data_IF_939472059683
#
_entry.id   IF_939472059683
#
_cell.length_a   1.000
_cell.length_b   1.000
_cell.length_c   1.000
_cell.angle_alpha   90.00
_cell.angle_beta   90.00
_cell.angle_gamma   90.00
#
_symmetry.space_group_name_H-M   'P 1'
#
loop_
_entity.id
_entity.type
_entity.pdbx_description
1 polymer ?
#
# COMPACT_ATOMS: atom_id res chain seq x y z
N UNK A 1 31.18 -1.61 -6.06
CA UNK A 1 31.16 -0.32 -4.98
C UNK A 1 31.76 -0.66 -3.63
N UNK A 2 32.92 -0.13 -2.83
CA UNK A 2 33.40 -0.28 -1.85
C UNK A 2 32.71 0.37 -0.61
N UNK A 3 31.91 -0.39 0.35
CA UNK A 3 31.29 0.61 0.77
C UNK A 3 32.22 1.04 2.62
N UNK A 4 33.95 0.68 2.23
CA UNK A 4 34.48 0.87 2.97
C UNK A 4 34.05 2.74 3.21
N UNK A 5 34.60 3.11 2.23
CA UNK A 5 34.79 4.91 1.65
C UNK A 5 33.20 5.32 2.15
N UNK A 6 32.14 4.66 1.99
CA UNK A 6 30.92 5.60 2.69
C UNK A 6 30.83 5.42 3.57
N UNK A 7 30.81 4.32 4.77
CA UNK A 7 31.03 4.56 5.95
C UNK A 7 32.07 5.13 6.64
N UNK A 8 33.44 5.25 6.15
CA UNK A 8 34.53 6.36 6.62
C UNK A 8 34.89 7.50 6.32
N UNK A 9 34.46 7.99 4.93
CA UNK A 9 34.14 9.28 4.56
C UNK A 9 32.89 9.92 4.24
N UNK A 10 31.87 9.02 3.43
CA UNK A 10 30.73 9.98 3.54
C UNK A 10 29.88 9.96 4.53
N UNK A 11 29.87 8.97 5.60
CA UNK A 11 29.30 9.18 6.56
C UNK A 11 29.82 9.78 7.42
N UNK A 12 31.31 9.64 7.44
CA UNK A 12 32.00 9.89 8.87
C UNK A 12 32.19 9.18 10.23
N UNK A 13 32.03 7.99 9.89
CA UNK A 13 32.05 7.27 11.58
C UNK A 13 33.02 7.51 12.06
N UNK A 14 33.21 7.66 13.30
CA UNK A 14 34.16 8.05 14.79
C UNK A 14 34.48 6.36 15.56
N UNK A 15 35.66 6.48 15.72
CA UNK A 15 36.41 5.79 16.66
C UNK A 15 36.38 4.06 15.91
N UNK A 16 36.21 4.13 14.28
CA UNK A 16 36.39 2.81 13.92
C UNK A 16 37.31 2.31 14.27
N UNK A 17 36.89 0.88 14.45
CA UNK A 17 37.99 -0.22 14.73
C UNK A 17 37.34 -1.77 13.50
N UNK A 18 38.93 -1.95 12.74
CA UNK A 18 38.24 -2.87 11.43
C UNK A 18 38.41 -4.15 11.86
N UNK A 19 38.00 -5.46 11.77
CA UNK A 19 38.16 -7.48 11.54
C UNK A 19 37.65 -7.59 10.51
N UNK A 20 38.89 -7.92 9.34
CA UNK A 20 38.35 -7.93 8.13
C UNK A 20 37.30 -7.35 7.75
N UNK A 21 36.40 -7.79 7.07
CA UNK A 21 35.55 -6.37 6.47
C UNK A 21 34.45 -5.81 6.82
N UNK A 22 34.42 -6.06 8.43
CA UNK A 22 33.48 -5.48 9.41
C UNK A 22 33.90 -4.60 10.37
N UNK A 23 33.25 -3.36 10.10
CA UNK A 23 33.75 -2.42 11.31
C UNK A 23 32.97 -2.42 12.37
N UNK A 24 33.10 -1.38 13.51
CA UNK A 24 32.96 -1.34 14.54
C UNK A 24 32.85 0.92 14.71
N UNK A 25 32.26 1.54 15.18
CA UNK A 25 32.46 2.72 15.42
C UNK A 25 31.57 3.38 16.27
N UNK A 26 31.35 4.48 16.40
CA UNK A 26 30.49 5.04 17.14
C UNK A 26 28.72 5.27 16.03
N UNK A 27 27.71 4.79 16.81
CA UNK A 27 26.49 5.28 15.80
C UNK A 27 25.97 6.76 15.36
N UNK A 28 26.09 6.85 14.08
CA UNK A 28 26.05 8.24 13.30
C UNK A 28 24.66 8.41 13.06
N UNK A 29 23.14 7.87 14.39
CA UNK A 29 22.08 7.93 13.89
C UNK A 29 21.30 9.53 15.46
N UNK A 30 21.14 10.91 14.68
CA UNK A 30 20.96 11.71 15.53
C UNK A 30 19.96 11.62 16.52
N UNK A 31 19.14 10.11 16.59
CA UNK A 31 18.07 10.00 17.55
C UNK A 31 18.58 8.97 18.95
N UNK A 32 20.34 9.15 18.66
CA UNK A 32 21.23 8.16 19.59
C UNK A 32 22.17 9.06 19.86
N UNK A 33 22.34 9.39 21.25
CA UNK A 33 23.93 10.29 21.64
C UNK A 33 24.88 9.15 22.30
N UNK A 34 25.08 8.32 21.12
CA UNK A 34 26.41 7.08 21.28
C UNK A 34 27.62 7.63 21.91
N UNK A 35 28.21 7.26 22.94
CA UNK A 35 29.56 6.89 24.24
C UNK A 35 30.47 6.51 23.33
N UNK A 36 29.69 5.22 23.11
CA UNK A 36 30.52 3.74 23.00
C UNK A 36 30.40 3.36 21.96
N UNK A 37 31.27 2.24 21.08
CA UNK A 37 31.28 1.98 19.40
C UNK A 37 30.37 0.88 19.74
N UNK A 38 29.37 1.00 19.31
CA UNK A 38 28.01 0.03 19.00
C UNK A 38 27.72 -0.02 17.48
N UNK A 39 28.25 0.72 16.58
CA UNK A 39 27.27 0.81 14.97
C UNK A 39 28.44 -0.19 14.52
N UNK A 40 27.56 -1.53 14.35
CA UNK A 40 28.50 -2.13 13.64
C UNK A 40 28.25 -2.36 11.77
N UNK A 41 29.40 -2.22 11.01
CA UNK A 41 28.85 -2.19 9.72
C UNK A 41 30.09 -3.36 8.76
N UNK A 42 29.66 -3.72 7.41
CA UNK A 42 30.14 -4.24 6.41
C UNK A 42 30.86 -3.32 5.20
N UNK A 43 31.71 -3.70 4.99
CA UNK A 43 32.34 -2.46 3.91
C UNK A 43 32.32 -3.85 2.38
N UNK A 44 32.06 -4.82 2.48
CA UNK A 44 31.49 -6.04 1.63
C UNK A 44 30.18 -5.96 1.27
N UNK A 45 29.51 -5.63 2.28
CA UNK A 45 28.13 -5.67 1.76
C UNK A 45 27.44 -4.56 1.80
N UNK A 46 27.81 -3.38 2.51
CA UNK A 46 26.91 -2.45 2.70
C UNK A 46 25.73 -2.20 4.07
N UNK A 47 25.78 -3.64 4.66
CA UNK A 47 24.72 -3.86 5.89
C UNK A 47 25.23 -3.12 7.28
N UNK A 48 24.84 -2.68 7.68
CA UNK A 48 24.99 -2.15 9.37
C UNK A 48 23.69 -2.64 10.33
N UNK A 49 24.24 -2.43 11.65
CA UNK A 49 23.56 -2.93 12.53
C UNK A 49 24.04 -1.67 13.77
N UNK A 50 23.27 -1.38 14.75
CA UNK A 50 23.50 -0.62 15.62
C UNK A 50 23.06 -1.41 17.22
N UNK A 51 24.39 -1.92 17.98
CA UNK A 51 23.52 -2.71 18.90
C UNK A 51 23.36 -1.61 20.12
N UNK A 52 23.67 -0.37 20.54
CA UNK A 52 22.83 0.85 21.04
C UNK A 52 21.48 0.81 21.26
N UNK A 53 21.16 1.39 19.44
CA UNK A 53 19.98 2.14 19.84
C UNK A 53 18.69 0.91 19.28
N UNK A 54 18.80 -0.07 18.81
CA UNK A 54 18.78 -1.81 18.26
C UNK A 54 18.81 -1.25 16.53
N UNK A 55 18.64 -0.09 15.89
CA UNK A 55 18.30 0.32 14.38
C UNK A 55 19.45 -0.33 13.71
N UNK A 56 18.87 -0.91 12.13
CA UNK A 56 19.67 -1.97 11.05
C UNK A 56 19.71 -1.23 10.08
N UNK A 57 20.22 -1.98 9.22
CA UNK A 57 19.62 -1.37 7.62
C UNK A 57 20.62 -1.62 6.69
N UNK A 58 20.71 -1.18 5.26
CA UNK A 58 21.98 -0.85 4.31
C UNK A 58 22.36 0.39 4.22
N UNK A 59 23.61 0.43 3.23
CA UNK A 59 24.25 1.93 3.07
C UNK A 59 22.73 2.67 2.69
N UNK A 60 22.05 2.54 1.58
CA UNK A 60 20.86 3.40 1.42
C UNK A 60 20.05 3.52 2.30
N UNK A 61 19.42 3.04 3.02
CA UNK A 61 18.79 2.97 4.44
C UNK A 61 19.98 3.72 5.02
N UNK A 62 20.42 4.09 5.58
CA UNK A 62 21.46 4.78 6.27
C UNK A 62 21.57 5.88 6.01
N UNK A 63 22.37 6.14 4.45
CA UNK A 63 21.49 7.32 4.06
C UNK A 63 21.32 8.47 3.77
N UNK A 64 20.13 7.55 3.63
CA UNK A 64 18.17 8.13 3.81
C UNK A 64 17.88 8.53 5.38
N UNK A 65 18.00 7.83 6.52
CA UNK A 65 18.06 8.39 7.93
C UNK A 65 18.87 9.68 8.01
N UNK A 66 19.92 9.63 7.73
CA UNK A 66 20.90 11.08 7.93
C UNK A 66 20.42 12.10 6.76
N UNK A 67 19.69 11.83 6.12
CA UNK A 67 18.78 12.91 4.93
C UNK A 67 20.28 13.25 4.20
N UNK A 68 21.02 12.25 3.52
CA UNK A 68 21.99 12.54 2.70
C UNK A 68 21.92 13.04 1.22
N UNK A 69 22.31 13.85 0.61
CA UNK A 69 21.98 14.00 -1.19
C UNK A 69 22.09 12.52 -1.85
N UNK A 70 21.37 12.52 -2.70
CA UNK A 70 21.02 11.77 -3.57
C UNK A 70 21.83 9.99 -2.89
N UNK A 71 20.59 9.70 -1.64
CA UNK A 71 21.02 8.17 -1.56
C UNK A 71 20.98 7.01 -2.26
N UNK A 72 19.76 7.02 -3.15
CA UNK A 72 20.21 6.16 -4.52
C UNK A 72 20.97 5.74 -5.19
N UNK A 73 22.28 6.09 -5.19
CA UNK A 73 23.61 6.52 -5.43
C UNK A 73 23.80 4.64 -5.21
N UNK A 74 23.74 4.52 -3.57
CA UNK A 74 24.19 3.66 -2.53
C UNK A 74 23.05 2.24 -3.04
N UNK A 75 21.93 2.74 -3.89
CA UNK A 75 21.17 1.35 -4.38
C UNK A 75 22.36 0.24 -5.39
N UNK A 76 22.99 -0.45 -4.77
CA UNK A 76 23.82 -1.41 -6.09
C UNK A 76 24.12 -2.83 -5.58
N UNK A 77 23.75 -3.56 -5.72
CA UNK A 77 23.41 -5.13 -5.63
C UNK A 77 24.91 -5.26 -6.60
N UNK A 78 25.92 -5.58 -6.15
CA UNK A 78 27.21 -6.35 -7.55
C UNK A 78 26.35 -7.61 -8.20
N UNK A 79 26.09 -7.44 -9.09
CA UNK A 79 25.84 -8.71 -10.40
C UNK A 79 26.41 -9.90 -10.46
N UNK A 80 27.87 -9.78 -9.45
CA UNK A 80 28.58 -11.03 -9.03
C UNK A 80 28.22 -11.85 -8.08
N UNK A 81 27.24 -11.72 -7.29
CA UNK A 81 26.92 -12.64 -6.24
C UNK A 81 25.61 -13.02 -6.85
N UNK A 82 25.30 -13.26 -7.78
CA UNK A 82 23.94 -14.23 -7.92
C UNK A 82 24.15 -16.03 -8.29
N UNK A 83 25.63 -15.83 -8.58
CA UNK A 83 26.17 -17.65 -8.61
C UNK A 83 26.61 -18.35 -7.71
N UNK A 84 26.01 -18.89 -6.57
CA UNK A 84 25.96 -20.06 -5.78
C UNK A 84 24.88 -20.02 -4.98
N UNK A 85 24.45 -20.89 -5.30
CA UNK A 85 23.23 -21.46 -4.06
C UNK A 85 24.07 -22.11 -2.68
N UNK A 86 23.70 -21.43 -1.78
CA UNK A 86 23.58 -22.77 -0.09
C UNK A 86 23.12 -21.73 0.49
N UNK A 87 21.89 -22.05 1.23
CA UNK A 87 21.33 -21.57 2.38
C UNK A 87 22.22 -20.19 3.19
N UNK A 88 21.72 -18.87 3.41
CA UNK A 88 21.88 -18.37 4.59
C UNK A 88 21.52 -16.87 4.31
N UNK A 89 20.40 -16.64 3.52
CA UNK A 89 19.92 -15.30 2.94
C UNK A 89 19.48 -14.20 4.35
N UNK A 90 20.52 -13.46 4.54
CA UNK A 90 20.11 -12.17 5.34
C UNK A 90 18.91 -11.55 4.51
N UNK A 91 17.60 -11.62 4.80
CA UNK A 91 16.55 -10.39 4.16
C UNK A 91 17.31 -9.09 4.73
N UNK A 92 17.11 -8.69 3.93
CA UNK A 92 17.23 -6.77 4.09
C UNK A 92 15.77 -6.70 4.91
N UNK A 93 16.00 -5.40 6.07
CA UNK A 93 15.53 -5.22 6.74
C UNK A 93 14.75 -3.99 5.75
N UNK A 94 13.02 -4.70 5.98
CA UNK A 94 12.03 -4.22 4.91
C UNK A 94 12.08 -2.60 6.09
N UNK A 95 11.95 -1.81 4.89
CA UNK A 95 11.79 -0.38 5.40
C UNK A 95 10.24 -0.70 5.41
N UNK A 96 9.89 -0.48 6.96
CA UNK A 96 8.28 -0.72 7.44
C UNK A 96 8.02 0.56 7.25
N UNK A 97 7.57 0.68 6.15
CA UNK A 97 6.59 1.40 5.53
C UNK A 97 5.24 0.35 5.71
N UNK A 98 4.17 1.22 6.77
CA UNK A 98 3.52 0.71 7.10
C UNK A 98 2.32 0.23 5.65
N UNK A 99 2.05 -1.08 5.94
CA UNK A 99 1.14 -1.40 5.22
C UNK A 99 0.05 -0.56 4.47
N UNK A 100 -0.39 0.27 5.19
CA UNK A 100 -1.35 1.64 5.13
C UNK A 100 -0.93 2.52 4.25
N UNK A 101 0.76 2.95 4.57
CA UNK A 101 1.25 4.10 3.75
C UNK A 101 2.11 3.70 2.07
N UNK A 102 1.74 2.01 2.05
CA UNK A 102 2.15 1.74 0.97
C UNK A 102 0.87 1.21 -0.30
N UNK A 103 -0.03 0.93 0.33
CA UNK A 103 -1.77 0.90 -0.28
C UNK A 103 -2.18 2.81 -0.31
N UNK A 104 -2.02 3.63 0.35
CA UNK A 104 -2.02 4.75 -0.11
C UNK A 104 -1.10 5.50 -1.23
N UNK A 105 0.17 4.92 -1.00
CA UNK A 105 0.94 5.61 -2.07
C UNK A 105 0.78 4.84 -3.49
N UNK A 106 0.21 3.70 -3.76
CA UNK A 106 -0.29 2.99 -4.42
C UNK A 106 -1.65 3.48 -5.04
N UNK A 107 -2.40 3.98 -4.42
CA UNK A 107 -3.69 4.29 -4.59
C UNK A 107 -3.12 6.03 -5.36
N UNK A 108 -2.53 6.50 -4.87
CA UNK A 108 -2.25 7.86 -5.42
C UNK A 108 -1.42 7.64 -6.93
N UNK A 109 -0.90 6.63 -7.51
CA UNK A 109 -0.29 6.16 -8.43
C UNK A 109 -1.30 5.44 -8.78
N UNK A 110 -1.78 4.99 -9.28
CA UNK A 110 -3.15 4.04 -9.65
C UNK A 110 -4.13 5.21 -9.98
N UNK A 111 -4.80 6.37 -9.44
CA UNK A 111 -5.38 7.81 -9.79
C UNK A 111 -4.72 8.42 -10.90
N UNK A 112 -3.41 8.69 -10.82
CA UNK A 112 -2.80 9.72 -11.78
C UNK A 112 -2.84 9.30 -12.92
N UNK A 113 -2.95 7.39 -13.05
CA UNK A 113 -2.50 6.77 -14.56
C UNK A 113 -4.07 6.65 -14.84
N UNK A 114 -5.25 6.90 -14.13
CA UNK A 114 -6.43 6.66 -14.47
C UNK A 114 -6.81 7.87 -16.11
N UNK A 115 -7.02 7.26 -16.95
CA UNK A 115 -7.19 7.90 -18.67
C UNK A 115 -7.87 9.30 -18.04
N UNK A 116 -7.99 10.51 -18.55
CA UNK A 116 -9.00 11.60 -18.63
C UNK A 116 -10.00 11.67 -19.15
N UNK A 117 -10.51 10.80 -20.27
CA UNK A 117 -11.52 10.46 -20.82
C UNK A 117 -13.01 9.79 -20.11
N UNK A 118 -12.16 8.67 -18.73
CA UNK A 118 -12.74 8.07 -17.87
C UNK A 118 -12.92 9.24 -16.70
N UNK A 119 -12.01 9.99 -16.24
CA UNK A 119 -12.13 10.80 -14.69
C UNK A 119 -12.99 11.94 -15.00
N UNK A 120 -13.40 12.84 -16.54
CA UNK A 120 -14.07 13.47 -17.04
C UNK A 120 -15.12 13.15 -17.18
N UNK A 121 -15.72 11.73 -17.21
CA UNK A 121 -17.12 11.46 -17.23
C UNK A 121 -17.78 10.71 -15.84
N UNK A 122 -16.53 9.86 -15.06
CA UNK A 122 -16.86 9.54 -13.82
C UNK A 122 -16.86 10.38 -12.83
N UNK A 123 -17.62 10.86 -11.77
CA UNK A 123 -17.38 11.39 -10.46
C UNK A 123 -16.61 10.67 -9.51
N UNK A 124 -15.62 10.02 -9.81
CA UNK A 124 -14.55 9.27 -9.03
C UNK A 124 -13.96 9.54 -8.06
N UNK A 125 -13.40 10.69 -7.90
CA UNK A 125 -12.24 11.09 -6.96
C UNK A 125 -10.89 10.73 -6.97
N UNK A 126 -10.72 10.26 -5.72
CA UNK A 126 -9.72 9.56 -5.82
C UNK A 126 -10.31 7.69 -5.69
N UNK A 127 -11.11 7.40 -5.97
CA UNK A 127 -11.80 5.93 -5.47
C UNK A 127 -11.58 4.95 -6.72
N UNK A 128 -11.29 5.29 -7.81
CA UNK A 128 -10.75 5.14 -9.31
C UNK A 128 -9.45 5.22 -9.41
N UNK A 129 -9.14 4.05 -10.20
CA UNK A 129 -7.59 4.04 -10.91
C UNK A 129 -7.42 3.54 -11.65
N UNK A 130 -5.54 3.02 -12.32
CA UNK A 130 -5.55 1.92 -13.22
C UNK A 130 -4.02 1.46 -12.98
N UNK A 131 -4.30 0.34 -12.67
CA UNK A 131 -3.07 -0.18 -12.78
C UNK A 131 -1.50 -0.40 -13.50
N UNK A 132 -0.72 -1.25 -13.25
CA UNK A 132 0.57 -1.11 -14.06
C UNK A 132 0.13 -1.79 -15.38
N UNK A 133 -0.56 -3.05 -15.12
CA UNK A 133 -1.61 -3.74 -16.35
C UNK A 133 -2.49 -3.39 -16.78
N UNK A 134 -3.02 -2.34 -16.68
CA UNK A 134 -4.29 -1.65 -16.75
C UNK A 134 -5.50 -2.07 -16.91
N UNK A 135 -5.45 -2.81 -15.44
CA UNK A 135 -6.65 -3.43 -14.62
C UNK A 135 -7.30 -1.76 -14.22
N UNK A 136 -8.42 -1.81 -14.64
CA UNK A 136 -9.37 -0.81 -13.26
C UNK A 136 -9.18 -1.30 -12.01
N UNK A 137 -8.35 -0.25 -10.61
CA UNK A 137 -8.49 -0.29 -9.38
C UNK A 137 -9.60 0.31 -8.78
N UNK A 138 -10.47 -0.22 -7.64
CA UNK A 138 -11.23 0.78 -6.92
C UNK A 138 -10.57 0.81 -5.34
N UNK A 139 -10.30 1.76 -4.84
CA UNK A 139 -10.11 2.01 -3.71
C UNK A 139 -10.26 2.02 -2.38
N UNK A 140 -10.63 1.80 -1.41
CA UNK A 140 -10.59 1.26 -0.21
C UNK A 140 -9.85 2.02 0.81
N UNK A 141 -10.24 2.09 2.13
CA UNK A 141 -9.54 3.12 3.04
C UNK A 141 -7.98 2.71 3.51
N UNK A 142 -7.91 0.93 3.29
CA UNK A 142 -6.93 0.36 3.72
C UNK A 142 -6.31 -0.94 2.80
N UNK A 143 -7.15 -1.00 1.76
CA UNK A 143 -6.86 -1.80 0.43
C UNK A 143 -7.44 -1.51 -1.27
N UNK A 144 -7.11 -1.81 -1.86
CA UNK A 144 -7.02 -1.98 -3.88
C UNK A 144 -7.33 -2.79 -4.50
N UNK A 145 -8.87 -3.10 -4.55
CA UNK A 145 -9.34 -4.09 -5.32
C UNK A 145 -9.02 -3.77 -6.88
N UNK A 146 -8.28 -4.64 -7.81
CA UNK A 146 -7.96 -4.78 -8.75
C UNK A 146 -8.99 -5.86 -9.62
N UNK A 147 -9.40 -5.25 -10.32
CA UNK A 147 -10.48 -5.65 -11.24
C UNK A 147 -9.99 -7.06 -11.93
N UNK A 148 -11.28 -7.89 -12.82
CA UNK A 148 -10.76 -8.70 -13.87
C UNK A 148 -9.99 -8.04 -14.98
N UNK A 149 -8.89 -8.39 -15.44
CA UNK A 149 -8.42 -8.24 -16.55
C UNK A 149 -8.92 -8.85 -17.78
N UNK A 150 -7.86 -8.17 -18.53
CA UNK A 150 -8.49 -7.74 -20.74
C UNK A 150 -8.62 -9.12 -20.63
N UNK A 151 -7.96 -10.10 -20.36
CA UNK A 151 -8.03 -11.62 -20.73
C UNK A 151 -8.27 -12.18 -19.61
N UNK A 152 -9.82 -11.95 -19.08
CA UNK A 152 -10.71 -13.22 -17.86
C UNK A 152 -9.73 -13.23 -16.83
N UNK A 153 -8.74 -12.77 -16.23
CA UNK A 153 -7.75 -12.68 -15.41
C UNK A 153 -8.90 -12.40 -13.59
N UNK A 154 -9.09 -13.75 -13.07
CA UNK A 154 -9.42 -12.84 -11.78
C UNK A 154 -9.33 -11.51 -11.23
N UNK A 155 -10.28 -10.64 -10.26
CA UNK A 155 -9.89 -10.23 -9.35
C UNK A 155 -9.47 -10.24 -8.57
N UNK A 156 -8.41 -9.30 -7.80
CA UNK A 156 -7.33 -9.48 -7.06
C UNK A 156 -7.47 -8.26 -5.50
N UNK A 157 -6.98 -8.57 -4.33
CA UNK A 157 -6.83 -7.15 -3.75
C UNK A 157 -5.48 -6.50 -3.41
N UNK A 158 -4.89 -5.52 -2.75
CA UNK A 158 -3.60 -5.49 -2.73
C UNK A 158 -4.65 -4.53 -1.05
N UNK A 159 -3.71 -4.96 0.19
CA UNK A 159 -4.11 -4.51 1.52
C UNK A 159 -5.36 -5.45 2.11
N UNK A 160 -6.15 -4.44 2.45
CA UNK A 160 -7.44 -4.95 3.11
C UNK A 160 -8.34 -5.61 1.92
N UNK A 161 -8.82 -6.99 1.76
CA UNK A 161 -10.03 -7.45 1.31
C UNK A 161 -11.12 -7.86 1.87
N UNK A 162 -11.82 -7.77 3.03
CA UNK A 162 -12.87 -7.85 3.31
C UNK A 162 -13.59 -7.22 2.69
N UNK A 163 -15.12 -7.40 2.61
CA UNK A 163 -16.69 -7.37 2.23
C UNK A 163 -16.82 -5.17 2.82
N UNK A 164 -16.55 -4.73 2.09
CA UNK A 164 -16.67 -3.27 2.75
C UNK A 164 -17.37 -2.24 1.79
N UNK A 165 -18.21 -0.96 2.52
CA UNK A 165 -18.82 -0.16 1.71
C UNK A 165 -17.75 0.71 0.90
N UNK A 166 -18.48 0.56 -0.61
CA UNK A 166 -17.87 1.13 -1.45
C UNK A 166 -18.34 2.67 -1.41
N UNK A 167 -17.18 3.47 -1.39
CA UNK A 167 -17.46 5.13 -1.06
C UNK A 167 -18.38 5.54 -0.34
N UNK A 168 -17.97 4.83 1.25
CA UNK A 168 -18.92 4.70 2.47
C UNK A 168 -18.72 6.02 2.72
N UNK A 169 -17.69 7.01 3.04
CA UNK A 169 -17.12 8.78 3.02
C UNK A 169 -18.32 9.39 2.97
N UNK A 170 -18.64 9.23 1.61
CA UNK A 170 -20.09 10.17 0.97
C UNK A 170 -21.24 10.18 1.65
N UNK A 171 -20.99 8.86 2.24
CA UNK A 171 -22.56 8.90 2.65
C UNK A 171 -23.26 10.15 3.75
N UNK A 172 -22.03 10.75 4.18
CA UNK A 172 -22.41 11.43 5.16
C UNK A 172 -22.78 13.06 4.41
N UNK A 173 -22.24 13.00 3.21
CA UNK A 173 -22.75 14.01 2.63
C UNK A 173 -24.29 13.88 1.82
N UNK A 174 -24.68 12.66 1.85
CA UNK A 174 -25.63 12.56 1.11
C UNK A 174 -27.22 12.88 2.16
N UNK A 175 -28.23 13.59 1.57
CA UNK A 175 -29.48 13.77 2.49
C UNK A 175 -30.11 12.45 2.73
N UNK A 176 -30.38 12.50 4.31
CA UNK A 176 -30.87 11.14 4.94
C UNK A 176 -32.52 11.18 4.48
N UNK A 177 -33.24 12.53 3.90
CA UNK A 177 -34.70 12.20 2.94
C UNK A 177 -34.80 11.98 1.77
N UNK A 178 -33.51 11.83 1.00
CA UNK A 178 -33.79 11.48 -0.32
C UNK A 178 -33.42 9.59 -0.34
N UNK A 179 -33.26 8.96 -1.54
CA UNK A 179 -33.71 7.80 -1.44
C UNK A 179 -31.78 7.39 -1.78
N UNK A 180 -31.33 6.29 -1.38
CA UNK A 180 -29.88 5.81 -1.05
C UNK A 180 -30.11 4.77 -2.30
N UNK A 181 -29.25 3.95 -3.18
CA UNK A 181 -29.15 2.97 -3.82
C UNK A 181 -28.20 2.31 -4.25
N UNK A 182 -28.19 1.08 -3.65
CA UNK A 182 -27.40 0.11 -3.95
C UNK A 182 -27.04 -0.74 -4.75
N UNK A 183 -26.23 -0.59 -5.44
CA UNK A 183 -25.48 -1.25 -6.73
C UNK A 183 -24.60 -2.64 -6.36
N UNK A 184 -24.89 -3.60 -7.40
CA UNK A 184 -24.05 -4.91 -7.40
C UNK A 184 -22.80 -4.55 -7.70
N UNK A 185 -22.08 -3.79 -8.30
CA UNK A 185 -20.80 -3.73 -8.54
C UNK A 185 -20.33 -1.92 -8.68
N UNK A 186 -19.25 -1.71 -8.15
CA UNK A 186 -18.44 -0.18 -8.16
C UNK A 186 -18.61 0.04 -9.23
N UNK A 187 -18.78 0.02 -10.19
CA UNK A 187 -18.94 0.14 -11.85
C UNK A 187 -20.42 1.29 -11.88
N UNK A 188 -21.54 0.39 -11.18
CA UNK A 188 -22.47 0.64 -11.54
C UNK A 188 -22.90 1.80 -10.43
N UNK A 189 -21.76 1.93 -9.00
CA UNK A 189 -22.17 2.99 -8.14
C UNK A 189 -21.59 4.20 -9.00
N UNK A 190 -20.12 4.43 -9.70
CA UNK A 190 -19.78 5.10 -10.14
C UNK A 190 -20.44 5.86 -11.58
N UNK A 191 -21.38 5.09 -12.19
CA UNK A 191 -21.71 5.53 -13.42
C UNK A 191 -23.20 6.75 -12.99
N UNK A 192 -23.96 6.31 -11.56
CA UNK A 192 -25.29 6.09 -11.46
C UNK A 192 -25.00 8.37 -10.97
N UNK A 193 -26.03 8.91 -11.40
CA UNK A 193 -26.11 10.22 -11.28
C UNK A 193 -26.59 10.78 -9.84
N UNK A 194 -26.99 9.81 -8.94
CA UNK A 194 -27.57 9.85 -7.90
C UNK A 194 -27.24 9.00 -6.84
N UNK A 195 -27.22 9.34 -5.19
CA UNK A 195 -26.68 8.56 -3.85
C UNK A 195 -26.50 6.88 -4.29
N UNK A 196 -25.51 6.42 -4.97
CA UNK A 196 -25.09 5.46 -5.17
C UNK A 196 -23.98 4.84 -4.34
N UNK A 197 -24.34 3.36 -3.95
CA UNK A 197 -23.04 2.74 -3.14
C UNK A 197 -23.25 1.08 -4.17
N UNK A 198 -22.00 0.51 -3.43
CA UNK A 198 -22.38 -1.10 -3.94
C UNK A 198 -21.33 -1.72 -2.62
N UNK A 199 -21.33 -2.68 -2.78
CA UNK A 199 -20.24 -3.54 -1.75
C UNK A 199 -19.58 -4.44 -2.54
N UNK A 200 -17.88 -4.27 -2.02
CA UNK A 200 -16.60 -4.78 -2.28
C UNK A 200 -16.93 -6.26 -3.17
N UNK A 201 -17.72 -7.09 -2.58
CA UNK A 201 -17.76 -8.30 -2.77
C UNK A 201 -18.63 -8.68 -3.47
N UNK A 202 -19.12 -8.65 -4.28
CA UNK A 202 -20.09 -9.26 -5.24
C UNK A 202 -21.61 -9.61 -4.33
N UNK A 203 -22.89 -9.87 -5.38
CA UNK A 203 -24.40 -9.38 -4.89
C UNK A 203 -24.56 -10.55 -3.69
N UNK A 204 -23.41 -11.59 -3.12
CA UNK A 204 -23.74 -12.24 -2.14
C UNK A 204 -23.44 -12.21 -0.93
N UNK A 205 -22.56 -10.95 -0.76
CA UNK A 205 -21.59 -10.48 0.42
C UNK A 205 -22.12 -9.39 0.79
N UNK A 206 -22.30 -9.02 2.11
CA UNK A 206 -22.86 -7.97 3.03
C UNK A 206 -21.64 -7.33 3.66
N UNK A 207 -21.08 -6.38 3.67
CA UNK A 207 -20.45 -5.91 5.03
C UNK A 207 -21.27 -6.22 6.59
N UNK A 208 -20.22 -6.53 7.22
CA UNK A 208 -19.86 -6.97 8.78
C UNK A 208 -21.13 -5.44 9.48
N UNK A 209 -20.47 -4.58 9.07
CA UNK A 209 -21.02 -3.35 9.79
C UNK A 209 -21.99 -2.64 8.53
N UNK A 210 -23.19 -2.31 8.58
CA UNK A 210 -23.77 -1.67 7.81
C UNK A 210 -24.84 -0.55 8.58
N UNK A 211 -24.34 -0.25 9.59
CA UNK A 211 -25.28 0.84 10.78
C UNK A 211 -25.15 2.28 9.53
N UNK A 212 -24.20 2.80 8.89
CA UNK A 212 -24.50 4.03 7.90
C UNK A 212 -25.55 4.02 6.95
N UNK A 213 -26.02 2.83 7.02
CA UNK A 213 -26.92 2.89 5.60
C UNK A 213 -28.63 2.97 6.51
N UNK A 214 -28.37 2.66 7.70
CA UNK A 214 -29.99 2.87 8.32
C UNK A 214 -30.01 4.59 9.05
N UNK A 215 -29.60 5.65 8.18
CA UNK A 215 -29.55 7.23 8.57
C UNK A 215 -31.10 7.20 7.62
N UNK A 216 -30.79 6.30 6.29
CA UNK A 216 -31.59 6.68 4.96
C UNK A 216 -32.79 5.98 5.52
N UNK A 217 -33.60 7.20 5.02
CA UNK A 217 -35.25 6.29 5.15
C UNK A 217 -35.66 5.58 3.79
N UNK A 218 -35.19 5.60 2.65
CA UNK A 218 -34.92 4.72 1.92
C UNK A 218 -33.97 4.07 1.01
N UNK A 219 -33.90 2.75 0.76
CA UNK A 219 -33.25 2.32 0.58
C UNK A 219 -33.24 1.59 -0.81
N UNK A 220 -33.01 2.03 -1.68
CA UNK A 220 -33.16 0.42 -3.07
C UNK A 220 -32.21 0.01 -3.61
N UNK A 221 -32.61 -1.30 -3.67
CA UNK A 221 -31.33 -2.64 -4.03
C UNK A 221 -31.78 -2.98 -5.35
N UNK A 222 -30.45 -2.40 -5.94
CA UNK A 222 -30.48 -2.31 -7.56
C UNK A 222 -29.34 -3.03 -8.12
N UNK A 223 -29.42 -5.06 -8.16
CA UNK A 223 -28.82 -5.67 -8.59
C UNK A 223 -29.33 -6.05 -10.04
N UNK A 224 -27.97 -7.35 -10.60
CA UNK A 224 -28.53 -7.73 -12.05
C UNK A 224 -29.44 -8.33 -12.08
N UNK A 225 -30.12 -8.46 -13.07
CA UNK A 225 -31.57 -9.45 -12.68
C UNK A 225 -31.32 -10.99 -13.59
N UNK A 226 -30.49 -11.26 -12.74
CA UNK A 226 -29.64 -13.12 -12.52
C UNK A 226 -30.11 -13.52 -11.35
N UNK A 227 -30.09 -14.86 -11.15
CA UNK A 227 -30.02 -15.95 -10.15
C UNK A 227 -29.27 -14.83 -8.74
N UNK A 228 -28.27 -14.93 -9.17
CA UNK A 228 -27.14 -14.28 -8.45
C UNK A 228 -27.45 -13.06 -7.54
N UNK A 229 -27.68 -11.67 -8.26
CA UNK A 229 -28.45 -10.82 -8.03
C UNK A 229 -29.83 -10.59 -7.27
N UNK A 230 -30.66 -11.44 -7.61
CA UNK A 230 -31.42 -11.84 -7.18
C UNK A 230 -31.78 -12.50 -5.51
N UNK A 231 -30.87 -13.03 -5.30
CA UNK A 231 -30.50 -14.01 -4.23
C UNK A 231 -29.84 -12.67 -3.21
N UNK A 232 -29.00 -11.97 -3.82
CA UNK A 232 -27.97 -10.96 -2.91
C UNK A 232 -28.97 -10.16 -2.79
N UNK A 233 -30.11 -9.44 -3.59
CA UNK A 233 -30.73 -8.90 -3.15
C UNK A 233 -31.88 -8.68 -2.06
N UNK A 234 -32.39 -10.04 -2.65
CA UNK A 234 -33.25 -10.52 -1.48
C UNK A 234 -32.74 -10.94 0.64
N UNK A 235 -31.14 -11.19 -0.29
CA UNK A 235 -30.42 -11.34 1.44
C UNK A 235 -30.18 -10.32 2.02
N UNK A 236 -29.92 -9.01 1.31
CA UNK A 236 -29.32 -7.36 1.98
C UNK A 236 -31.03 -6.82 2.56
N UNK A 237 -32.03 -7.66 1.47
CA UNK A 237 -33.64 -6.94 2.27
C UNK A 237 -33.88 -7.34 3.85
N UNK A 238 -33.55 -8.70 3.60
CA UNK A 238 -33.46 -9.22 5.15
C UNK A 238 -32.30 -8.72 6.33
N UNK A 239 -31.52 -8.24 5.73
CA UNK A 239 -30.53 -8.12 6.67
C UNK A 239 -30.66 -6.31 6.87
N UNK A 240 -31.27 -5.64 6.28
CA UNK A 240 -31.50 -4.22 6.68
C UNK A 240 -32.39 -4.07 7.58
#
# INVERSE_FOLDING_TARGET
>A
MEYSCFFENDIGIERIKWTGSQGIGICPLPAHDDQNPSFSFSAETGLWNCFGCGEKGNAYTLAKILEMPNPNQYLNIPSTLMKNGHNGGIRPPKTEIKPTDEIAMKQAKYTSQLQNDIKDKLDSGEHLGMDDSGRLTFHYPNGIKHHKGKNGEAPYWDGDGHCQIFMEERLSGFAPDKPIYIFEGEKDALAAPFNGISFSAGAGSIPKDITPLYDFNTIYIAYDNDEAGNKGAKKLAERI
#
